data_IF_926557487424
#
_entry.id   IF_926557487424
#
_cell.length_a   1.000
_cell.length_b   1.000
_cell.length_c   1.000
_cell.angle_alpha   90.00
_cell.angle_beta   90.00
_cell.angle_gamma   90.00
#
_symmetry.space_group_name_H-M   'P 1'
#
loop_
_entity.id
_entity.type
_entity.pdbx_description
1 polymer ?
#
# COMPACT_ATOMS: atom_id res chain seq x y z
N UNK A 1 18.11 -5.14 -13.34
CA UNK A 1 18.98 -5.28 -12.45
C UNK A 1 18.88 -4.55 -11.67
N UNK A 2 19.01 -5.37 -10.14
CA UNK A 2 18.49 -4.85 -9.07
C UNK A 2 19.89 -3.91 -8.60
N UNK A 3 19.42 -2.83 -7.55
CA UNK A 3 20.36 -2.22 -7.19
C UNK A 3 21.15 -3.15 -6.37
N UNK A 4 22.60 -3.04 -6.33
CA UNK A 4 23.62 -3.62 -5.41
C UNK A 4 23.31 -3.43 -4.07
N UNK A 5 23.00 -2.33 -3.76
CA UNK A 5 23.25 -1.79 -2.48
C UNK A 5 21.73 -1.75 -1.82
N UNK A 6 20.79 -2.33 -2.48
CA UNK A 6 19.21 -2.87 -2.59
C UNK A 6 19.04 -3.64 -1.49
N UNK A 7 19.91 -4.71 -1.25
CA UNK A 7 19.89 -5.87 -0.09
C UNK A 7 20.39 -5.20 1.21
N UNK A 8 21.20 -4.10 1.17
CA UNK A 8 22.12 -3.43 2.21
C UNK A 8 20.97 -2.60 2.74
N UNK A 9 20.48 -2.05 2.03
CA UNK A 9 19.44 -1.24 2.45
C UNK A 9 18.28 -1.63 3.10
N UNK A 10 17.24 -2.70 2.27
CA UNK A 10 16.53 -3.92 3.44
C UNK A 10 16.82 -4.08 4.69
N UNK A 11 18.27 -4.56 4.47
CA UNK A 11 18.76 -5.37 6.04
C UNK A 11 18.54 -3.69 7.00
N UNK A 12 19.27 -2.88 6.71
CA UNK A 12 19.10 -1.89 7.88
C UNK A 12 18.02 -1.03 7.65
N UNK A 13 17.07 -1.41 7.16
CA UNK A 13 15.53 -0.63 7.52
C UNK A 13 14.79 -1.91 7.76
N UNK A 14 15.09 -2.96 7.92
CA UNK A 14 14.70 -4.28 8.73
C UNK A 14 14.86 -3.84 9.63
N UNK A 15 16.19 -3.88 10.46
CA UNK A 15 16.36 -3.64 11.75
C UNK A 15 16.33 -2.65 12.26
N UNK A 16 15.57 -1.43 11.81
CA UNK A 16 15.30 -0.06 12.14
C UNK A 16 13.74 -0.78 12.52
N UNK A 17 13.33 -1.27 11.81
CA UNK A 17 11.99 -1.89 12.33
C UNK A 17 12.01 -2.63 13.09
N UNK A 18 12.83 -3.03 13.48
CA UNK A 18 12.69 -4.35 14.59
C UNK A 18 13.54 -3.47 15.80
N UNK A 19 13.88 -2.58 15.96
CA UNK A 19 14.75 -1.74 17.05
C UNK A 19 13.58 -0.68 17.50
N UNK A 20 12.39 -0.29 16.57
CA UNK A 20 11.47 0.84 16.81
C UNK A 20 10.73 0.53 15.98
N UNK A 21 9.67 -0.77 16.31
CA UNK A 21 8.46 -1.32 16.63
C UNK A 21 7.41 -0.12 15.62
N UNK A 22 7.48 1.03 16.76
CA UNK A 22 6.35 1.80 16.39
C UNK A 22 6.23 2.75 15.67
N UNK A 23 7.53 2.85 15.23
CA UNK A 23 7.90 3.67 14.29
C UNK A 23 7.75 3.30 12.44
N UNK A 24 6.49 4.52 12.57
CA UNK A 24 5.60 4.06 11.45
C UNK A 24 6.50 4.45 9.80
N UNK A 25 7.37 5.34 9.99
CA UNK A 25 8.22 5.50 8.69
C UNK A 25 9.35 4.11 8.64
N UNK A 26 9.81 3.85 9.46
CA UNK A 26 10.74 2.54 9.45
C UNK A 26 9.82 1.26 8.96
N UNK A 27 8.53 1.04 9.12
CA UNK A 27 8.13 0.09 7.99
C UNK A 27 8.16 0.01 6.87
N UNK A 28 7.51 1.94 6.82
CA UNK A 28 6.97 2.26 5.61
C UNK A 28 7.86 2.23 4.27
N UNK A 29 9.38 2.53 4.66
CA UNK A 29 10.43 2.53 3.99
C UNK A 29 11.20 1.19 3.74
N UNK A 30 10.73 0.55 4.66
CA UNK A 30 11.14 -1.07 4.64
C UNK A 30 10.35 -1.60 3.38
N UNK A 31 8.89 -1.47 3.44
CA UNK A 31 7.73 -1.97 2.32
C UNK A 31 8.33 -0.92 0.56
N UNK A 32 8.69 0.10 1.14
CA UNK A 32 9.13 0.09 -0.39
C UNK A 32 10.43 -0.37 -0.92
N UNK A 33 10.80 -0.44 -0.09
CA UNK A 33 12.05 -0.72 -0.63
C UNK A 33 12.09 -2.78 -0.56
N UNK A 34 11.31 -3.13 -0.22
CA UNK A 34 10.40 -4.62 -0.39
C UNK A 34 9.92 -4.80 -1.45
N UNK A 35 9.10 -4.02 -1.93
CA UNK A 35 8.62 -3.91 -3.37
C UNK A 35 9.48 -3.67 -4.03
N UNK A 36 10.42 -3.05 -4.27
CA UNK A 36 11.55 -2.55 -5.13
C UNK A 36 12.79 -4.41 -5.60
N UNK A 37 12.56 -4.96 -4.51
CA UNK A 37 12.93 -6.21 -4.46
C UNK A 37 11.95 -7.35 -5.05
N UNK A 38 10.80 -7.34 -5.46
CA UNK A 38 9.89 -8.09 -5.69
C UNK A 38 9.45 -8.88 -4.42
N UNK A 39 9.80 -8.64 -3.20
CA UNK A 39 9.23 -9.43 -2.31
C UNK A 39 8.00 -8.90 -1.75
N UNK A 40 7.00 -8.69 -2.54
CA UNK A 40 5.54 -8.86 -2.46
C UNK A 40 4.35 -8.93 -1.21
N UNK A 41 4.81 -10.24 -0.50
CA UNK A 41 4.69 -10.83 0.68
C UNK A 41 4.93 -9.70 1.63
N UNK A 42 6.55 -9.35 1.64
CA UNK A 42 6.71 -9.06 2.88
C UNK A 42 6.46 -7.57 3.07
N UNK A 43 6.22 -6.98 1.85
CA UNK A 43 6.35 -5.66 1.45
C UNK A 43 4.77 -5.57 2.34
N UNK A 44 3.85 -6.17 1.47
CA UNK A 44 2.41 -6.03 1.95
C UNK A 44 2.24 -6.27 3.61
N UNK A 45 2.84 -6.88 4.39
CA UNK A 45 3.23 -6.89 5.92
C UNK A 45 3.97 -5.96 6.65
N UNK A 46 4.44 -5.32 5.82
CA UNK A 46 5.43 -3.79 6.41
C UNK A 46 3.87 -2.65 6.23
N UNK A 47 3.56 -2.48 4.88
CA UNK A 47 2.87 -1.42 5.01
C UNK A 47 1.36 -2.08 5.81
N UNK A 48 1.06 -2.99 6.23
CA UNK A 48 -0.18 -3.26 6.89
C UNK A 48 0.62 -2.91 8.08
N UNK A 49 1.59 -3.05 9.14
CA UNK A 49 1.86 -2.34 10.22
C UNK A 49 1.81 -1.35 10.34
N UNK A 50 2.28 -0.15 9.31
CA UNK A 50 2.32 0.92 8.37
C UNK A 50 1.16 1.50 8.91
N UNK A 51 0.04 1.01 8.46
CA UNK A 51 -1.39 1.31 8.21
C UNK A 51 -1.67 1.01 10.15
N UNK A 52 -1.73 0.19 10.47
CA UNK A 52 -1.95 0.03 12.53
C UNK A 52 -1.16 1.18 12.65
N UNK A 53 -0.10 1.40 12.39
CA UNK A 53 0.34 2.56 13.49
C UNK A 53 0.05 4.06 12.83
N UNK A 54 -0.57 3.96 11.83
CA UNK A 54 -0.64 5.74 11.02
C UNK A 54 -1.89 4.75 9.79
N UNK A 55 -3.15 5.05 10.32
CA UNK A 55 -4.16 4.95 9.62
C UNK A 55 -4.88 5.52 8.39
N UNK A 56 -3.95 6.83 8.69
CA UNK A 56 -4.61 7.93 8.01
C UNK A 56 -3.45 8.44 6.76
N UNK A 57 -2.58 7.37 6.96
CA UNK A 57 -1.44 7.53 5.90
C UNK A 57 -1.97 7.06 4.46
N UNK A 58 -2.82 7.74 3.63
CA UNK A 58 -3.61 7.51 2.52
C UNK A 58 -2.48 6.92 1.53
N UNK A 59 -1.56 7.28 1.13
CA UNK A 59 -0.14 6.65 0.21
C UNK A 59 -0.31 4.79 0.33
N UNK A 60 -0.24 4.61 1.86
CA UNK A 60 0.13 3.48 1.83
C UNK A 60 -0.83 2.40 1.36
N UNK A 61 -1.95 2.60 1.37
CA UNK A 61 -3.61 2.27 0.65
C UNK A 61 -2.88 1.68 -0.86
N UNK A 62 -2.60 2.46 -1.50
CA UNK A 62 -2.39 2.48 -2.66
C UNK A 62 -0.97 1.28 -2.87
N UNK A 63 -0.18 1.43 -2.28
CA UNK A 63 1.10 0.68 -2.29
C UNK A 63 0.81 -0.38 -1.37
N UNK A 64 0.06 -1.12 -0.64
CA UNK A 64 -0.52 -2.00 -0.34
C UNK A 64 -1.51 -3.00 -1.39
N UNK A 65 -1.84 -2.02 -1.87
CA UNK A 65 -2.92 -2.81 -3.01
C UNK A 65 -1.90 -2.98 -4.14
N UNK A 66 -1.16 -2.25 -4.41
CA UNK A 66 -0.10 -2.84 -5.33
C UNK A 66 0.71 -3.94 -5.03
N UNK A 67 0.89 -4.21 -4.12
CA UNK A 67 1.50 -5.49 -3.69
C UNK A 67 0.97 -6.79 -3.57
N UNK A 68 -0.46 -6.41 -2.85
CA UNK A 68 -1.58 -7.95 -3.46
C UNK A 68 -1.77 -7.54 -4.82
N UNK A 69 -1.83 -7.10 -5.51
CA UNK A 69 -2.29 -7.48 -7.32
C UNK A 69 -0.71 -8.23 -7.63
N UNK A 70 -0.04 -8.00 -6.75
CA UNK A 70 1.53 -8.95 -7.38
C UNK A 70 1.22 -10.25 -6.61
N UNK A 71 0.70 -10.46 -5.57
CA UNK A 71 0.91 -11.12 -5.05
C UNK A 71 -0.60 -12.57 -5.73
N UNK A 72 -1.82 -11.39 -6.55
CA UNK A 72 -2.72 -12.39 -6.84
C UNK A 72 -3.84 -12.75 -6.18
N UNK A 73 -3.62 -11.50 -4.97
CA UNK A 73 -4.85 -11.00 -4.11
C UNK A 73 -5.88 -10.27 -3.87
N UNK A 74 -6.42 -10.46 -5.79
CA UNK A 74 -7.13 -8.94 -6.01
C UNK A 74 -8.09 -8.87 -5.07
N UNK A 75 -8.63 -9.79 -4.48
CA UNK A 75 -10.13 -9.19 -3.48
C UNK A 75 -9.69 -8.02 -2.25
N UNK A 76 -8.73 -8.65 -1.81
CA UNK A 76 -7.88 -7.97 -0.86
C UNK A 76 -7.57 -6.30 -1.33
N UNK A 77 -6.91 -6.70 -2.68
CA UNK A 77 -6.04 -5.12 -2.95
C UNK A 77 -7.74 -4.59 -3.16
N UNK A 78 -8.67 -4.63 -3.60
CA UNK A 78 -9.86 -4.23 -3.44
C UNK A 78 -10.24 -3.63 -2.54
N UNK A 79 -10.67 -4.30 -1.52
CA UNK A 79 -11.07 -3.85 -0.38
C UNK A 79 -9.87 -2.53 0.20
N UNK A 80 -8.63 -2.82 -0.23
CA UNK A 80 -7.59 -1.81 0.17
C UNK A 80 -8.19 -1.01 -0.53
N UNK A 81 -8.10 -0.60 -1.52
CA UNK A 81 -8.28 0.69 -2.68
C UNK A 81 -9.56 1.63 -2.45
N UNK A 82 -10.98 0.34 -1.48
CA UNK A 82 -12.07 1.20 -1.44
C UNK A 82 -11.77 1.88 0.17
N UNK A 83 -11.09 1.28 0.85
CA UNK A 83 -10.91 1.67 2.26
C UNK A 83 -9.70 3.45 1.98
N UNK A 84 -8.68 2.90 0.97
CA UNK A 84 -7.78 4.28 0.84
C UNK A 84 -8.54 4.97 0.25
N UNK A 85 -9.32 4.96 -0.54
CA UNK A 85 -9.64 6.28 -1.51
C UNK A 85 -10.86 7.14 -0.46
N UNK A 86 -11.16 6.30 0.39
CA UNK A 86 -12.05 7.24 1.55
C UNK A 86 -11.09 8.06 2.22
N UNK A 87 -9.94 7.31 2.65
CA UNK A 87 -9.06 7.70 3.66
C UNK A 87 -8.41 9.14 2.71
N UNK A 88 -7.93 8.85 1.94
CA UNK A 88 -7.24 10.02 0.70
C UNK A 88 -8.53 11.17 0.81
N UNK A 89 -9.74 10.71 0.28
CA UNK A 89 -11.07 11.63 -0.11
C UNK A 89 -11.30 12.54 1.54
N UNK A 90 -11.26 11.83 2.85
CA UNK A 90 -11.07 12.37 3.79
C UNK A 90 -10.33 13.83 4.00
N UNK A 91 -9.04 13.37 3.61
CA UNK A 91 -8.20 14.08 4.21
C UNK A 91 -7.71 15.26 3.03
N UNK A 92 -8.59 14.69 1.66
CA UNK A 92 -8.46 15.70 1.11
C UNK A 92 -6.78 15.95 -0.38
N UNK A 93 -6.07 14.33 0.04
CA UNK A 93 -5.57 13.99 -0.70
C UNK A 93 -5.67 13.33 -2.17
N UNK A 94 -5.84 14.69 -2.73
CA UNK A 94 -6.22 13.80 -4.42
C UNK A 94 -5.54 13.01 -4.91
N UNK A 95 -3.98 13.18 -5.00
CA UNK A 95 -3.39 12.40 -6.13
C UNK A 95 -3.25 11.02 -5.69
N UNK A 96 -3.23 10.52 -4.81
CA UNK A 96 -3.29 9.18 -3.70
C UNK A 96 -4.74 8.59 -3.99
N UNK A 97 -6.04 9.50 -3.64
CA UNK A 97 -7.09 9.30 -4.39
C UNK A 97 -7.74 8.76 -5.87
N UNK A 98 -6.90 9.64 -6.89
CA UNK A 98 -6.98 9.15 -8.32
C UNK A 98 -6.40 8.24 -8.68
N UNK A 99 -5.38 7.81 -7.74
CA UNK A 99 -4.58 7.07 -8.48
C UNK A 99 -5.21 5.40 -7.98
N UNK A 100 -5.73 5.67 -6.69
CA UNK A 100 -6.53 4.59 -5.87
C UNK A 100 -7.73 4.40 -7.15
N UNK A 101 -8.65 5.09 -7.25
CA UNK A 101 -9.79 5.14 -8.38
C UNK A 101 -9.44 4.48 -9.36
N UNK A 102 -8.15 4.99 -9.75
CA UNK A 102 -7.99 4.67 -11.27
C UNK A 102 -7.71 2.79 -11.30
N UNK A 103 -6.92 2.19 -9.99
CA UNK A 103 -6.53 0.94 -10.29
C UNK A 103 -7.67 0.42 -10.10
N UNK A 104 -8.61 1.11 -9.29
CA UNK A 104 -9.99 0.08 -9.20
C UNK A 104 -10.59 0.10 -10.33
N UNK A 105 -10.75 0.67 -11.40
CA UNK A 105 -11.34 0.64 -12.83
C UNK A 105 -10.51 -0.37 -13.60
N UNK A 106 -8.94 -0.12 -13.15
CA UNK A 106 -8.25 -1.21 -13.74
C UNK A 106 -8.68 -2.59 -13.53
N UNK A 107 -9.23 -2.96 -12.55
CA UNK A 107 -9.59 -4.22 -11.69
C UNK A 107 -11.02 -4.51 -11.98
N UNK A 108 -11.84 -3.47 -12.81
CA UNK A 108 -13.14 -4.16 -13.10
C UNK A 108 -14.10 -3.67 -11.67
N UNK A 109 -13.46 -2.65 -11.33
CA UNK A 109 -14.47 -2.50 -10.05
C UNK A 109 -15.30 -1.24 -10.15
N UNK A 110 -15.08 -0.87 -11.04
CA UNK A 110 -15.81 0.45 -11.72
C UNK A 110 -17.36 0.79 -11.44
N UNK A 111 -17.92 -0.71 -12.16
CA UNK A 111 -19.23 -0.74 -11.95
C UNK A 111 -19.91 -0.66 -10.65
N UNK A 112 -19.31 -1.28 -9.68
CA UNK A 112 -19.75 -1.86 -9.05
C UNK A 112 -19.78 -0.18 -7.92
N UNK A 113 -18.73 0.43 -7.79
CA UNK A 113 -18.77 1.84 -6.99
C UNK A 113 -19.89 2.78 -7.75
N UNK A 114 -20.06 2.57 -9.16
CA UNK A 114 -21.47 3.21 -9.50
C UNK A 114 -22.37 3.06 -9.49
N UNK A 115 -22.69 1.61 -9.12
CA UNK A 115 -24.05 1.22 -8.42
C UNK A 115 -24.40 1.19 -7.13
N UNK A 116 -23.20 1.98 -6.31
CA UNK A 116 -23.58 2.61 -5.04
C UNK A 116 -25.00 3.65 -5.14
N UNK A 117 -25.16 4.02 -6.02
CA UNK A 117 -25.24 4.76 -6.52
C UNK A 117 -26.61 4.75 -7.23
N UNK A 118 -26.95 4.23 -7.18
CA UNK A 118 -28.05 4.22 -7.94
C UNK A 118 -28.86 3.70 -8.15
N UNK A 119 -29.06 3.31 -8.29
CA UNK A 119 -30.30 2.26 -8.33
C UNK A 119 -31.00 2.22 -7.77
#
# INVERSE_FOLDING_TARGET
>A
MSDPNLQDRIAQFRKMAQDDPDNELGHFRLGQLLMEDNQFDDAARSFQRTLVLSPAFSKVYLLLAQSQIKLDRRDEAVTTLREGVKIADQRGDKMPRDDMAKLLVELGEEALISQKCPT
#
